data_IF_368003954315
#
_entry.id   IF_368003954315
#
_cell.length_a   1.000
_cell.length_b   1.000
_cell.length_c   1.000
_cell.angle_alpha   90.00
_cell.angle_beta   90.00
_cell.angle_gamma   90.00
#
_symmetry.space_group_name_H-M   'P 1'
#
loop_
_entity.id
_entity.type
_entity.pdbx_description
1 polymer ?
#
# COMPACT_ATOMS: atom_id res chain seq x y z
N UNK A 1 30.50 -20.29 26.52
CA UNK A 1 30.67 -18.83 25.53
C UNK A 1 29.04 -19.03 24.69
N UNK A 2 28.02 -18.35 24.75
CA UNK A 2 26.56 -18.41 24.10
C UNK A 2 27.07 -18.02 22.92
N UNK A 3 26.68 -18.52 21.60
CA UNK A 3 26.19 -18.09 20.15
C UNK A 3 25.23 -18.22 19.79
N UNK A 4 24.21 -17.35 19.84
CA UNK A 4 23.03 -17.21 19.45
C UNK A 4 22.53 -17.29 18.01
N UNK A 5 21.77 -18.06 17.70
CA UNK A 5 21.04 -17.90 16.30
C UNK A 5 19.63 -18.04 16.39
N UNK A 6 18.68 -16.87 16.76
CA UNK A 6 17.45 -16.60 16.59
C UNK A 6 17.01 -16.60 15.28
N UNK A 7 16.84 -18.17 14.60
CA UNK A 7 16.08 -17.54 12.89
C UNK A 7 14.92 -18.19 13.06
N UNK A 8 14.20 -16.66 13.24
CA UNK A 8 12.63 -16.82 12.69
C UNK A 8 12.83 -16.93 11.96
N UNK A 9 12.66 -17.73 10.53
CA UNK A 9 12.31 -17.91 9.13
C UNK A 9 10.51 -18.05 9.09
N UNK A 10 10.21 -17.14 9.95
CA UNK A 10 8.67 -17.48 9.23
C UNK A 10 8.00 -16.02 8.36
N UNK A 11 8.93 -16.02 7.23
CA UNK A 11 7.86 -15.40 6.08
C UNK A 11 7.30 -16.66 5.15
N UNK A 12 6.48 -17.39 6.02
CA UNK A 12 6.09 -18.40 5.17
C UNK A 12 4.49 -17.84 4.22
N UNK A 13 4.87 -18.47 2.99
CA UNK A 13 4.25 -18.77 1.84
C UNK A 13 3.29 -19.19 2.30
N UNK A 14 2.14 -18.18 2.55
CA UNK A 14 0.49 -19.30 2.57
C UNK A 14 -0.13 -18.02 3.28
N UNK A 15 -1.09 -17.60 2.01
CA UNK A 15 -2.42 -17.09 1.57
C UNK A 15 -3.09 -16.09 2.60
N UNK A 16 -2.74 -15.75 3.69
CA UNK A 16 -3.35 -14.99 4.65
C UNK A 16 -2.58 -13.34 4.37
N UNK A 17 -2.69 -12.61 3.53
CA UNK A 17 -2.26 -11.24 3.63
C UNK A 17 -3.18 -10.10 4.71
N UNK A 18 -2.06 -10.05 5.86
CA UNK A 18 -2.47 -9.54 7.07
C UNK A 18 -2.37 -8.22 6.77
N UNK A 19 -3.87 -7.40 6.58
CA UNK A 19 -3.90 -6.15 6.71
C UNK A 19 -4.07 -5.32 7.90
N UNK A 20 -3.07 -4.81 8.55
CA UNK A 20 -2.81 -3.78 10.05
C UNK A 20 -3.76 -2.56 9.64
N UNK A 21 -3.42 -1.89 8.29
CA UNK A 21 -4.00 -0.25 8.42
C UNK A 21 -5.74 -0.01 8.32
N UNK A 22 -6.01 -1.41 8.19
CA UNK A 22 -8.21 -1.20 7.95
C UNK A 22 -8.74 -0.87 9.27
N UNK A 23 -8.20 -1.56 10.46
CA UNK A 23 -8.11 -1.71 11.84
C UNK A 23 -7.68 -1.85 12.72
N UNK A 24 -6.33 -1.24 12.74
CA UNK A 24 -4.78 -0.97 13.35
C UNK A 24 -4.90 -2.35 14.09
N UNK A 25 -5.36 -3.48 14.49
CA UNK A 25 -5.35 -4.76 14.84
C UNK A 25 -5.19 -5.75 13.09
N UNK A 26 -4.35 -6.77 13.25
CA UNK A 26 -4.03 -7.60 11.90
C UNK A 26 -5.46 -8.64 11.71
N UNK A 27 -5.80 -8.54 10.53
CA UNK A 27 -7.03 -9.25 10.19
C UNK A 27 -6.76 -9.64 8.61
N UNK A 28 -7.44 -10.88 8.36
CA UNK A 28 -6.93 -11.36 7.16
C UNK A 28 -7.95 -10.89 5.78
N UNK A 29 -7.43 -10.49 4.62
CA UNK A 29 -7.95 -9.83 3.28
C UNK A 29 -9.92 -10.18 3.53
N UNK A 30 -10.00 -11.40 3.72
CA UNK A 30 -11.13 -11.82 3.41
C UNK A 30 -12.55 -11.60 4.76
N UNK A 31 -12.07 -10.36 5.89
CA UNK A 31 -12.59 -10.56 6.60
C UNK A 31 -12.74 -9.11 6.75
N UNK A 32 -12.61 -8.10 6.07
CA UNK A 32 -12.24 -6.19 5.89
C UNK A 32 -13.68 -6.33 4.75
N UNK A 33 -14.78 -5.81 5.55
CA UNK A 33 -15.98 -5.43 4.79
C UNK A 33 -15.51 -4.21 3.72
N UNK A 34 -14.57 -3.43 4.02
CA UNK A 34 -14.64 -2.21 3.15
C UNK A 34 -13.25 -2.65 1.90
N UNK A 35 -13.29 -2.44 0.67
CA UNK A 35 -12.88 -2.97 -1.02
C UNK A 35 -11.11 -2.03 -0.22
N UNK A 36 -10.30 -3.29 -0.06
CA UNK A 36 -8.53 -2.78 0.36
C UNK A 36 -8.10 -3.51 -0.70
N UNK A 37 -7.06 -2.83 -1.60
CA UNK A 37 -6.57 -3.12 -2.58
C UNK A 37 -4.89 -3.52 -1.82
N UNK A 38 -4.08 -4.47 -1.82
CA UNK A 38 -2.74 -4.62 -1.61
C UNK A 38 -2.01 -4.41 -2.92
N UNK A 39 -0.49 -3.70 -2.88
CA UNK A 39 0.38 -3.73 -3.91
C UNK A 39 1.80 -4.28 -2.92
N UNK A 40 1.93 -5.30 -3.74
CA UNK A 40 2.89 -5.57 -3.37
C UNK A 40 4.79 -5.26 -3.93
N UNK A 41 5.62 -5.74 -3.58
CA UNK A 41 7.23 -5.38 -3.97
C UNK A 41 6.97 -6.21 -5.75
N UNK A 42 6.65 -7.50 -5.47
CA UNK A 42 6.85 -8.30 -6.96
C UNK A 42 5.50 -7.11 -7.80
N UNK A 43 4.93 -6.51 -7.33
CA UNK A 43 4.08 -5.74 -8.36
C UNK A 43 4.11 -4.56 -9.05
N UNK A 44 5.65 -3.48 -7.82
CA UNK A 44 5.97 -2.67 -8.35
C UNK A 44 7.19 -2.81 -9.17
N UNK A 45 7.54 -3.87 -8.82
CA UNK A 45 9.04 -4.06 -9.56
C UNK A 45 8.46 -4.48 -11.34
N UNK A 46 7.22 -5.35 -11.01
CA UNK A 46 6.72 -5.65 -12.41
C UNK A 46 6.36 -3.95 -12.86
N UNK A 47 5.81 -3.63 -12.68
CA UNK A 47 5.41 -2.35 -13.06
C UNK A 47 6.45 -1.22 -13.40
N UNK A 48 7.87 -1.60 -12.99
CA UNK A 48 8.83 -0.25 -13.32
C UNK A 48 8.67 0.85 -12.73
N UNK A 49 7.36 0.93 -11.71
CA UNK A 49 6.68 2.10 -11.36
C UNK A 49 8.34 3.18 -10.60
N UNK A 50 8.39 4.33 -11.24
CA UNK A 50 9.40 5.27 -10.41
C UNK A 50 9.17 5.84 -9.58
N UNK A 51 7.76 6.11 -9.25
CA UNK A 51 6.81 7.03 -8.12
C UNK A 51 5.98 6.53 -7.59
N UNK A 52 5.17 6.95 -6.56
CA UNK A 52 3.79 6.32 -6.02
C UNK A 52 2.98 6.34 -6.43
N UNK A 53 3.37 8.10 -7.77
CA UNK A 53 2.15 8.20 -8.38
C UNK A 53 1.96 7.28 -9.51
N UNK A 54 2.60 6.79 -10.19
CA UNK A 54 2.69 5.83 -10.66
C UNK A 54 2.10 4.36 -10.70
N UNK A 55 2.31 4.20 -9.76
CA UNK A 55 2.03 2.81 -8.82
C UNK A 55 0.36 3.12 -8.38
N UNK A 56 -0.53 4.18 -8.17
CA UNK A 56 -1.57 4.65 -7.59
C UNK A 56 -2.74 4.91 -9.10
N UNK A 57 -1.96 5.48 -9.85
CA UNK A 57 -2.77 5.48 -11.58
C UNK A 57 -2.85 4.11 -11.86
N UNK A 58 -2.51 3.34 -11.39
CA UNK A 58 -2.64 1.76 -11.97
C UNK A 58 -3.99 1.21 -11.59
N UNK A 59 -4.05 1.49 -9.88
CA UNK A 59 -5.32 0.76 -9.22
C UNK A 59 -6.83 1.69 -9.58
N UNK A 60 -8.12 0.99 -9.59
CA UNK A 60 -9.19 1.35 -10.29
C UNK A 60 -9.60 2.03 -9.24
N UNK A 61 -10.41 3.18 -9.74
CA UNK A 61 -11.19 4.12 -8.94
C UNK A 61 -9.88 4.93 -8.29
N UNK A 62 -8.73 5.05 -8.55
CA UNK A 62 -8.13 6.34 -7.95
C UNK A 62 -7.28 6.74 -9.50
N UNK A 63 -7.83 8.50 -9.46
CA UNK A 63 -7.25 9.09 -10.33
C UNK A 63 -6.05 10.51 -9.70
N UNK A 64 -5.31 10.60 -10.53
CA UNK A 64 -4.27 11.58 -9.70
C UNK A 64 -4.01 12.74 -10.54
N UNK A 65 -4.45 13.67 -10.42
CA UNK A 65 -4.08 14.95 -10.67
C UNK A 65 -2.15 15.88 -10.23
N UNK A 66 -1.36 15.83 -11.79
CA UNK A 66 -0.03 16.20 -10.88
C UNK A 66 -0.05 17.65 -11.51
N UNK A 67 0.65 18.53 -10.50
CA UNK A 67 0.66 19.61 -11.04
C UNK A 67 2.25 19.96 -11.01
N UNK A 68 2.51 19.78 -12.63
CA UNK A 68 4.06 19.80 -13.30
C UNK A 68 5.07 18.20 -13.30
N UNK A 69 6.51 19.01 -13.17
CA UNK A 69 7.06 17.49 -12.95
C UNK A 69 7.57 16.54 -11.87
N UNK A 70 8.06 16.10 -12.29
CA UNK A 70 8.99 14.80 -11.24
C UNK A 70 8.95 15.71 -9.36
N UNK A 71 8.64 15.12 -8.57
CA UNK A 71 8.46 16.12 -6.99
C UNK A 71 7.57 16.82 -6.83
N UNK A 72 6.88 17.57 -7.99
CA UNK A 72 5.82 18.29 -7.58
C UNK A 72 4.62 18.04 -7.10
N UNK A 73 3.75 18.91 -6.36
CA UNK A 73 2.51 18.48 -5.68
C UNK A 73 1.72 17.55 -6.49
N UNK A 74 1.51 16.24 -6.24
CA UNK A 74 -0.12 15.50 -6.52
C UNK A 74 -0.74 15.53 -5.89
N UNK A 75 -2.28 15.34 -6.07
CA UNK A 75 -3.40 15.09 -5.93
C UNK A 75 -4.10 13.84 -5.82
N UNK A 76 -4.47 13.23 -4.94
CA UNK A 76 -5.09 12.01 -5.28
C UNK A 76 -6.32 11.80 -4.95
N UNK A 77 -7.25 11.33 -5.87
CA UNK A 77 -9.00 11.43 -5.72
C UNK A 77 -9.46 10.24 -6.04
N UNK A 78 -10.06 9.81 -4.71
CA UNK A 78 -10.25 8.15 -4.55
C UNK A 78 -11.94 8.13 -5.22
N UNK A 79 -12.61 7.55 -5.66
CA UNK A 79 -14.09 7.45 -6.14
C UNK A 79 -14.92 8.64 -6.46
N UNK A 80 -13.80 9.48 -7.08
CA UNK A 80 -14.41 11.12 -7.09
C UNK A 80 -14.27 12.11 -6.18
N UNK A 81 -13.66 11.67 -4.80
CA UNK A 81 -13.87 12.12 -3.32
C UNK A 81 -12.92 13.52 -3.64
N UNK A 82 -12.65 14.53 -3.15
CA UNK A 82 -11.87 15.62 -3.33
C UNK A 82 -10.27 15.13 -2.68
N UNK A 83 -9.12 15.66 -2.85
CA UNK A 83 -7.99 15.09 -2.41
C UNK A 83 -7.96 15.51 -0.67
N UNK A 84 -8.37 16.57 -0.31
CA UNK A 84 -8.00 16.78 0.95
C UNK A 84 -9.50 15.72 2.36
N UNK A 85 -10.07 14.64 1.46
CA UNK A 85 -10.41 13.74 1.93
C UNK A 85 -9.95 12.43 2.04
N UNK A 86 -8.55 12.30 1.44
CA UNK A 86 -7.45 11.28 1.36
C UNK A 86 -6.57 11.14 2.50
N UNK A 87 -6.51 10.13 3.17
CA UNK A 87 -5.77 10.04 4.14
C UNK A 87 -4.24 9.10 3.99
N UNK A 88 -3.36 9.23 4.16
CA UNK A 88 -1.88 8.89 3.80
C UNK A 88 -1.35 8.66 4.83
N UNK A 89 -1.31 7.44 5.32
CA UNK A 89 -0.09 6.86 6.20
C UNK A 89 0.77 6.36 5.67
N UNK A 90 1.99 6.73 6.07
CA UNK A 90 3.50 6.18 5.83
C UNK A 90 3.85 5.14 7.13
N UNK A 91 4.21 3.99 7.08
CA UNK A 91 4.21 2.99 7.82
C UNK A 91 3.23 3.41 9.30
N UNK A 92 2.02 3.61 9.18
CA UNK A 92 0.77 3.51 10.40
C UNK A 92 1.02 4.85 11.30
N UNK A 93 1.96 6.06 10.70
CA UNK A 93 1.88 7.54 11.12
C UNK A 93 1.42 8.56 9.91
#
# INVERSE_FOLDING_TARGET
AFSGWAQDNTTATNGDNLVVTANRFPQPVSSVLAPTTIVTRNDIDRWQAKSLTDVMRRLPGVDVGQNGGLGQKSSLFIRGTNSSHVLVLIDGI
#
